data_IF_566206439423
#
_entry.id   IF_566206439423
#
_cell.length_a   1.000
_cell.length_b   1.000
_cell.length_c   1.000
_cell.angle_alpha   90.00
_cell.angle_beta   90.00
_cell.angle_gamma   90.00
#
_symmetry.space_group_name_H-M   'P 1'
#
loop_
_entity.id
_entity.type
_entity.pdbx_description
1 polymer ?
#
# COMPACT_ATOMS: atom_id res chain seq x y z
N UNK A 1 -1.95 -15.13 -23.09
CA UNK A 1 -1.70 -13.64 -23.97
C UNK A 1 -0.18 -12.81 -22.49
N UNK A 2 0.79 -12.69 -23.20
CA UNK A 2 2.00 -12.29 -22.40
C UNK A 2 1.34 -10.76 -22.51
N UNK A 3 1.21 -10.11 -21.26
CA UNK A 3 1.36 -8.63 -21.51
C UNK A 3 3.22 -8.37 -21.68
N UNK A 4 3.58 -8.07 -22.35
CA UNK A 4 5.08 -7.78 -22.75
C UNK A 4 5.44 -6.41 -21.74
N UNK A 5 6.37 -6.70 -20.51
CA UNK A 5 7.60 -5.69 -19.93
C UNK A 5 7.25 -4.96 -19.09
N UNK A 6 6.39 -4.74 -18.23
CA UNK A 6 6.24 -3.98 -16.76
C UNK A 6 6.31 -5.34 -15.71
N UNK A 7 7.55 -4.98 -15.25
CA UNK A 7 8.35 -5.69 -14.12
C UNK A 7 7.00 -5.15 -12.83
N UNK A 8 6.60 -6.38 -12.18
CA UNK A 8 5.78 -6.57 -10.99
C UNK A 8 5.43 -5.16 -10.08
N UNK A 9 4.42 -4.46 -10.02
CA UNK A 9 4.44 -3.16 -9.80
C UNK A 9 4.64 -3.55 -8.14
N UNK A 10 5.92 -2.50 -7.75
CA UNK A 10 6.69 -2.85 -6.57
C UNK A 10 5.74 -2.15 -4.98
N UNK A 11 5.49 -2.84 -4.08
CA UNK A 11 4.40 -2.58 -3.20
C UNK A 11 5.24 -2.78 -2.04
N UNK A 12 5.73 -1.42 -1.54
CA UNK A 12 5.66 -1.31 0.17
C UNK A 12 4.99 -1.39 1.33
N UNK A 13 5.31 -2.42 1.86
CA UNK A 13 4.18 -2.53 3.25
C UNK A 13 4.92 -2.66 5.04
N UNK A 14 4.19 -1.75 5.02
CA UNK A 14 4.35 -1.00 6.63
C UNK A 14 3.61 -1.53 7.32
N UNK A 15 4.20 -2.81 8.39
CA UNK A 15 3.38 -3.52 9.06
C UNK A 15 3.54 -3.43 10.67
N UNK A 16 3.13 -2.87 11.35
CA UNK A 16 2.73 -3.73 13.46
C UNK A 16 2.21 -4.86 13.35
N UNK A 17 1.42 -5.58 12.36
CA UNK A 17 1.27 -7.01 12.66
C UNK A 17 1.04 -7.78 11.69
N UNK A 18 2.16 -8.51 12.36
CA UNK A 18 2.94 -9.83 11.55
C UNK A 18 2.01 -10.62 10.46
N UNK A 19 0.62 -10.69 11.35
CA UNK A 19 -0.30 -11.70 10.20
C UNK A 19 -0.93 -10.25 9.08
N UNK A 20 -1.01 -9.98 9.26
CA UNK A 20 -1.32 -8.86 8.15
C UNK A 20 -0.31 -8.75 7.03
N UNK A 21 0.51 -8.67 7.19
CA UNK A 21 1.78 -9.17 6.04
C UNK A 21 1.81 -10.30 5.54
N UNK A 22 1.66 -11.36 6.27
CA UNK A 22 1.39 -12.58 5.85
C UNK A 22 0.03 -12.82 5.16
N UNK A 23 -0.81 -12.16 5.40
CA UNK A 23 -2.67 -12.14 4.55
C UNK A 23 -2.26 -11.66 3.41
N UNK A 24 -1.40 -9.89 3.33
CA UNK A 24 -1.56 -9.28 2.01
C UNK A 24 -0.30 -10.28 1.22
N UNK A 25 0.83 -10.33 2.00
CA UNK A 25 1.92 -10.94 1.16
C UNK A 25 1.03 -12.40 0.21
N UNK A 26 0.39 -13.07 0.63
CA UNK A 26 -0.20 -14.07 0.14
C UNK A 26 -1.25 -13.95 -1.24
N UNK A 27 -2.39 -12.19 -0.81
CA UNK A 27 -3.05 -11.91 -1.17
C UNK A 27 -2.73 -11.06 -2.87
N UNK A 28 -1.58 -10.74 -2.48
CA UNK A 28 -0.55 -9.83 -3.90
C UNK A 28 0.31 -10.71 -4.50
N UNK A 29 0.27 -12.17 -4.13
CA UNK A 29 1.25 -13.10 -5.00
C UNK A 29 0.76 -13.44 -6.25
N UNK A 30 1.74 -12.93 -6.89
CA UNK A 30 1.46 -13.18 -8.93
C UNK A 30 1.11 -11.82 -9.20
N UNK A 31 0.64 -10.76 -8.37
CA UNK A 31 0.21 -9.49 -8.61
C UNK A 31 1.26 -8.50 -8.54
N UNK A 32 1.93 -8.17 -7.84
CA UNK A 32 3.20 -7.52 -7.09
C UNK A 32 4.04 -7.93 -6.69
N UNK A 33 5.12 -6.99 -6.66
CA UNK A 33 6.59 -7.50 -5.54
C UNK A 33 6.68 -6.96 -4.40
N UNK A 34 6.10 -7.44 -3.43
CA UNK A 34 6.04 -6.68 -2.47
C UNK A 34 7.00 -7.14 -0.90
N UNK A 35 7.42 -5.93 -0.86
CA UNK A 35 8.39 -5.64 0.37
C UNK A 35 7.93 -5.27 1.13
N UNK A 36 8.08 -6.09 2.60
CA UNK A 36 7.25 -5.28 3.51
C UNK A 36 8.75 -5.41 4.74
N UNK A 37 8.64 -4.00 5.37
CA UNK A 37 8.92 -3.47 6.84
C UNK A 37 7.87 -3.78 7.83
N UNK A 38 8.76 -3.81 9.31
CA UNK A 38 8.55 -3.48 10.28
C UNK A 38 8.44 -2.13 10.73
N UNK A 39 6.70 -1.56 11.26
CA UNK A 39 6.81 -0.26 11.70
C UNK A 39 7.42 0.20 12.73
N UNK A 40 7.70 1.77 12.76
CA UNK A 40 7.98 2.22 13.72
C UNK A 40 9.75 2.46 13.87
N UNK A 41 10.33 1.83 12.48
CA UNK A 41 11.67 1.85 11.98
C UNK A 41 12.39 2.90 11.48
N UNK A 42 12.49 3.96 12.20
CA UNK A 42 13.53 5.13 12.11
C UNK A 42 13.12 6.06 10.69
N UNK A 43 13.68 6.27 9.82
CA UNK A 43 13.17 7.06 8.46
C UNK A 43 12.86 6.51 7.75
N UNK A 44 11.38 6.32 8.10
CA UNK A 44 10.51 5.63 6.64
C UNK A 44 10.60 6.03 5.46
N UNK A 45 10.50 7.85 5.31
CA UNK A 45 10.65 8.23 3.81
C UNK A 45 12.10 7.90 3.13
N UNK A 46 13.29 7.84 4.36
CA UNK A 46 14.21 7.71 3.37
C UNK A 46 14.19 6.09 2.92
N UNK A 47 13.51 5.08 3.83
CA UNK A 47 13.27 3.85 2.95
C UNK A 47 13.06 4.12 1.92
N UNK A 48 11.29 4.59 1.71
CA UNK A 48 10.51 4.75 0.66
C UNK A 48 11.26 4.95 -0.45
N UNK A 49 11.46 6.10 -0.48
CA UNK A 49 12.63 6.81 -1.50
C UNK A 49 13.74 6.00 -2.27
N UNK A 50 14.57 5.18 -1.36
CA UNK A 50 15.62 4.31 -1.68
C UNK A 50 14.53 3.18 -2.84
N UNK A 51 13.79 2.52 -2.19
CA UNK A 51 13.16 1.57 -2.35
C UNK A 51 12.35 1.61 -3.90
N UNK A 52 11.65 3.01 -4.10
CA UNK A 52 11.25 3.59 -5.47
C UNK A 52 9.76 2.78 -5.37
N UNK A 53 8.64 2.55 -4.52
CA UNK A 53 7.38 1.46 -4.50
C UNK A 53 6.60 2.69 -5.47
N UNK A 54 5.84 1.47 -6.20
CA UNK A 54 4.23 1.92 -6.91
C UNK A 54 3.38 2.02 -6.24
N UNK A 55 3.14 1.58 -5.45
CA UNK A 55 2.39 1.66 -3.64
C UNK A 55 2.48 1.57 -2.42
N UNK A 56 2.22 2.15 -1.22
CA UNK A 56 2.31 1.75 -0.30
C UNK A 56 1.11 1.42 0.66
N UNK A 57 1.30 0.54 1.80
CA UNK A 57 0.25 -0.07 2.48
C UNK A 57 1.04 0.38 3.84
N UNK A 58 0.04 0.66 4.37
CA UNK A 58 0.32 0.76 6.08
C UNK A 58 -0.78 0.36 7.21
N UNK A 59 -0.37 -0.20 7.88
CA UNK A 59 -1.36 -0.67 9.40
C UNK A 59 -1.23 0.30 10.46
N UNK A 60 -0.21 1.07 10.57
CA UNK A 60 0.24 1.98 11.35
C UNK A 60 -0.26 3.19 11.19
N UNK A 61 -0.95 4.01 11.94
CA UNK A 61 -2.13 5.29 11.94
C UNK A 61 -0.60 6.69 11.65
N UNK A 62 0.25 6.32 12.86
CA UNK A 62 1.29 7.69 12.77
C UNK A 62 2.17 7.29 11.62
N UNK A 63 2.45 6.41 11.37
CA UNK A 63 3.35 6.03 9.83
C UNK A 63 2.37 6.10 8.68
N UNK A 64 1.22 6.13 8.63
CA UNK A 64 0.40 6.68 7.97
C UNK A 64 0.11 8.06 7.67
N UNK A 65 0.02 8.98 8.66
CA UNK A 65 0.52 10.58 8.27
C UNK A 65 1.39 11.17 7.43
N UNK A 66 2.83 10.36 8.27
CA UNK A 66 4.06 10.58 7.93
C UNK A 66 4.27 10.48 6.48
N UNK A 67 3.68 8.98 5.89
CA UNK A 67 4.14 8.48 4.53
C UNK A 67 2.90 9.08 3.79
N UNK A 68 1.65 9.51 4.20
CA UNK A 68 0.74 10.39 3.22
C UNK A 68 1.33 12.05 2.62
N UNK A 69 2.31 12.44 3.64
CA UNK A 69 3.01 14.18 3.23
C UNK A 69 4.04 13.68 2.37
N UNK A 70 4.85 12.64 2.23
CA UNK A 70 5.81 12.39 1.11
C UNK A 70 4.64 11.87 -0.30
N UNK A 71 4.09 10.85 -0.31
CA UNK A 71 3.14 10.28 -1.38
C UNK A 71 2.10 11.28 -1.82
N UNK A 72 1.92 12.34 -1.43
CA UNK A 72 1.02 12.95 -1.67
C UNK A 72 1.31 14.58 -2.96
N UNK A 73 2.81 14.49 -2.73
CA UNK A 73 3.09 15.24 -3.81
C UNK A 73 3.74 14.89 -5.35
N UNK A 74 3.40 13.69 -5.23
CA UNK A 74 4.00 12.27 -5.98
C UNK A 74 2.98 11.33 -6.37
N UNK A 75 1.58 11.96 -6.04
CA UNK A 75 0.47 11.15 -6.35
C UNK A 75 0.34 9.64 -6.30
N UNK A 76 1.48 9.04 -5.07
CA UNK A 76 1.58 7.67 -5.09
C UNK A 76 0.48 6.84 -4.29
N UNK A 77 -0.42 5.92 -4.55
CA UNK A 77 -0.94 5.73 -3.86
C UNK A 77 -0.85 5.05 -2.64
N UNK A 78 -1.72 5.31 -1.65
CA UNK A 78 -1.09 4.56 0.17
C UNK A 78 -2.63 4.37 0.25
N UNK A 79 -2.35 3.47 0.47
CA UNK A 79 -3.56 2.24 1.71
C UNK A 79 -3.10 2.38 3.31
N UNK A 80 -3.86 2.44 3.84
CA UNK A 80 -3.88 2.98 5.30
C UNK A 80 -4.66 1.27 5.88
N UNK A 81 -4.70 0.32 6.40
CA UNK A 81 -5.28 -0.61 6.83
C UNK A 81 -5.85 -0.24 8.35
N UNK A 82 -6.59 0.28 9.03
CA UNK A 82 -6.59 0.74 10.10
C UNK A 82 -7.73 -0.79 10.43
N UNK A 83 -6.81 -1.39 11.59
CA UNK A 83 -7.38 -2.60 11.99
C UNK A 83 -8.30 -2.11 13.15
N UNK A 84 -8.11 -1.57 14.20
CA UNK A 84 -9.10 -0.92 15.28
C UNK A 84 -10.12 -0.61 14.96
N UNK A 85 -10.26 0.26 13.65
CA UNK A 85 -11.52 1.00 13.14
C UNK A 85 -12.59 0.25 12.10
N UNK A 86 -11.96 -1.16 11.77
CA UNK A 86 -12.12 -2.28 10.70
C UNK A 86 -12.26 -1.50 9.38
N UNK A 87 -11.57 -0.45 9.16
CA UNK A 87 -11.67 0.13 7.71
C UNK A 87 -10.38 0.47 6.87
N UNK A 88 -10.72 0.26 5.31
CA UNK A 88 -9.53 0.78 4.95
C UNK A 88 -9.79 2.43 4.32
N UNK A 89 -8.22 2.98 4.18
CA UNK A 89 -8.21 4.16 4.16
C UNK A 89 -7.52 4.04 2.15
N UNK A 90 -7.74 4.73 1.49
CA UNK A 90 -7.23 4.86 -0.11
C UNK A 90 -7.38 6.29 -0.03
N UNK A 91 -5.70 6.79 -0.11
CA UNK A 91 -5.20 8.16 -0.29
C UNK A 91 -5.23 7.95 -2.20
N UNK A 92 -6.19 9.06 -2.61
CA UNK A 92 -6.24 9.54 -4.22
C UNK A 92 -6.37 10.76 -4.23
N UNK A 93 -5.35 11.31 -5.14
CA UNK A 93 -5.52 13.03 -5.50
C UNK A 93 -5.44 13.70 -4.12
N UNK A 94 -4.46 12.77 -3.04
CA UNK A 94 -5.02 13.80 -1.69
C UNK A 94 -6.05 14.22 -0.93
N UNK A 95 -7.21 13.12 -1.22
CA UNK A 95 -8.16 12.72 -0.78
C UNK A 95 -7.95 11.18 -0.12
N UNK A 96 -8.48 11.56 1.32
CA UNK A 96 -8.75 9.95 1.98
C UNK A 96 -10.65 9.37 1.44
N UNK A 97 -10.20 8.20 0.32
CA UNK A 97 -11.70 7.20 0.59
C UNK A 97 -11.81 6.13 1.30
N UNK A 98 -12.72 6.44 2.14
CA UNK A 98 -12.65 5.04 3.03
C UNK A 98 -13.83 4.12 2.69
N UNK A 99 -12.96 2.57 2.78
CA UNK A 99 -14.31 1.64 2.66
C UNK A 99 -14.18 0.82 3.91
N UNK A 100 -15.04 0.08 4.07
CA UNK A 100 -15.17 -0.80 5.06
C UNK A 100 -14.96 -2.00 4.54
N UNK A 101 -14.29 -2.75 6.07
CA UNK A 101 -13.58 -4.00 5.69
C UNK A 101 -11.48 -3.80 6.18
N UNK A 102 -11.48 -5.08 6.31
CA UNK A 102 -10.10 -5.23 6.53
C UNK A 102 -9.43 -5.86 5.34
N UNK A 103 -10.02 -6.91 4.89
CA UNK A 103 -9.27 -8.15 4.29
C UNK A 103 -8.61 -8.17 3.12
N UNK A 104 -7.58 -8.98 2.98
CA UNK A 104 -6.52 -8.96 2.19
C UNK A 104 -7.08 -8.80 0.45
N UNK A 105 -8.43 -9.61 0.62
CA UNK A 105 -8.84 -9.23 -0.73
C UNK A 105 -9.50 -8.13 -1.14
N UNK A 106 -10.15 -7.13 -0.09
CA UNK A 106 -10.18 -5.75 0.05
C UNK A 106 -9.06 -4.82 -0.57
N UNK A 107 -8.11 -5.46 -0.02
CA UNK A 107 -7.01 -4.36 -0.44
C UNK A 107 -6.25 -4.82 -1.78
N UNK A 108 -6.60 -5.80 -2.00
CA UNK A 108 -5.90 -6.47 -3.22
C UNK A 108 -6.55 -5.58 -4.57
N UNK A 109 -7.93 -5.38 -4.24
CA UNK A 109 -8.95 -5.36 -5.40
C UNK A 109 -8.72 -3.90 -5.17
N UNK A 110 -8.73 -2.71 -4.52
CA UNK A 110 -7.99 -1.45 -4.07
C UNK A 110 -6.88 -1.18 -4.75
N UNK A 111 -6.04 -1.71 -4.13
CA UNK A 111 -5.15 -1.88 -5.25
C UNK A 111 -4.71 -1.89 -6.44
N UNK A 112 -5.04 -2.79 -7.22
CA UNK A 112 -5.68 -3.67 -8.46
C UNK A 112 -6.13 -1.97 -9.02
N UNK A 113 -7.15 -1.56 -8.45
CA UNK A 113 -7.85 -0.38 -9.23
C UNK A 113 -6.88 0.72 -9.38
N UNK A 114 -6.08 1.31 -7.98
CA UNK A 114 -5.39 2.18 -8.04
C UNK A 114 -4.23 2.43 -8.56
N UNK A 115 -3.86 1.13 -9.45
CA UNK A 115 -2.33 0.69 -10.04
C UNK A 115 -2.95 0.36 -11.73
N UNK A 116 -3.39 -0.55 -11.47
CA UNK A 116 -4.11 -0.62 -13.24
C UNK A 116 -5.14 0.22 -13.58
N UNK A 117 -5.85 0.93 -12.97
CA UNK A 117 -7.22 1.77 -13.32
C UNK A 117 -6.44 2.81 -13.85
N UNK A 118 -5.33 3.55 -14.07
CA UNK A 118 -4.64 4.71 -14.68
C UNK A 118 -4.94 4.67 -16.23
N UNK A 119 -5.12 3.74 -17.16
CA UNK A 119 -5.12 3.33 -18.10
C UNK A 119 -6.58 3.76 -19.14
N UNK A 120 -7.44 4.60 -18.54
CA UNK A 120 -8.50 4.76 -19.35
C UNK A 120 -8.56 6.31 -19.99
#
# INVERSE_FOLDING_TARGET
MNVAGREQPRIALLYTVPLVCEALSSALENIADVQSFPAGRGDVVGLLRSLRPDAVIVDDAAEADEVQRWTSPQRLPLVHISLRERKLRLLRDGIWEETDGTSAEAVRNLLTGSIYGRGG
#
